data_IF_941686257574
#
_entry.id   IF_941686257574
#
_cell.length_a   1.000
_cell.length_b   1.000
_cell.length_c   1.000
_cell.angle_alpha   90.00
_cell.angle_beta   90.00
_cell.angle_gamma   90.00
#
_symmetry.space_group_name_H-M   'P 1'
#
loop_
_entity.id
_entity.type
_entity.pdbx_description
1 polymer ?
#
# COMPACT_ATOMS: atom_id res chain seq x y z
N UNK A 1 -25.58 0.68 -18.93
CA UNK A 1 -25.92 -0.69 -18.69
C UNK A 1 -27.26 -1.32 -19.21
N UNK A 2 -27.99 -1.01 -18.65
CA UNK A 2 -29.79 -1.35 -19.01
C UNK A 2 -30.31 -0.98 -19.93
N UNK A 3 -29.63 0.56 -20.35
CA UNK A 3 -30.23 1.39 -21.44
C UNK A 3 -29.70 0.88 -22.77
N UNK A 4 -28.10 0.91 -22.55
CA UNK A 4 -27.61 0.53 -23.82
C UNK A 4 -27.99 -0.90 -24.45
N UNK A 5 -28.41 -1.78 -23.95
CA UNK A 5 -28.37 -3.08 -24.52
C UNK A 5 -30.05 -2.74 -25.10
N UNK A 6 -30.88 -2.23 -24.33
CA UNK A 6 -31.94 -1.65 -25.33
C UNK A 6 -31.58 -0.81 -26.31
N UNK A 7 -31.45 0.08 -26.47
CA UNK A 7 -30.73 0.57 -27.91
C UNK A 7 -30.12 -0.45 -28.76
N UNK A 8 -28.94 -1.25 -28.28
CA UNK A 8 -28.38 -2.12 -29.03
C UNK A 8 -29.30 -2.88 -29.78
N UNK A 9 -30.02 -3.91 -28.99
CA UNK A 9 -31.59 -4.54 -29.55
C UNK A 9 -32.63 -3.80 -30.24
N UNK A 10 -33.15 -2.45 -30.27
CA UNK A 10 -33.78 -1.49 -30.96
C UNK A 10 -33.05 -1.98 -32.37
N UNK A 11 -31.81 -1.12 -32.50
CA UNK A 11 -31.13 -0.94 -33.45
C UNK A 11 -31.07 -2.39 -34.11
N UNK A 12 -30.57 -3.47 -33.52
CA UNK A 12 -30.75 -4.86 -34.50
C UNK A 12 -31.90 -5.17 -35.14
N UNK A 13 -33.26 -5.16 -34.68
CA UNK A 13 -34.50 -5.32 -35.27
C UNK A 13 -34.48 -4.47 -35.90
N UNK A 14 -34.85 -2.86 -35.75
CA UNK A 14 -34.31 -2.17 -37.27
C UNK A 14 -34.13 -2.57 -38.31
N UNK A 15 -33.01 -2.96 -38.50
CA UNK A 15 -31.70 -3.75 -39.49
C UNK A 15 -32.65 -5.27 -39.97
N UNK A 16 -33.05 -5.80 -39.12
CA UNK A 16 -32.91 -7.33 -39.45
C UNK A 16 -34.48 -7.25 -39.24
N UNK A 17 -35.41 -6.46 -39.48
CA UNK A 17 -36.54 -7.07 -39.73
C UNK A 17 -37.32 -7.62 -40.85
N UNK A 18 -36.33 -7.23 -41.93
CA UNK A 18 -36.86 -7.89 -43.60
C UNK A 18 -35.56 -8.64 -44.16
N UNK A 19 -34.13 -8.28 -44.13
CA UNK A 19 -33.65 -8.81 -44.65
C UNK A 19 -32.24 -10.37 -44.37
N UNK A 20 -32.52 -10.68 -45.23
CA UNK A 20 -31.46 -12.20 -44.96
C UNK A 20 -29.99 -12.48 -44.91
N UNK A 21 -29.64 -11.02 -45.01
CA UNK A 21 -28.29 -10.50 -45.30
C UNK A 21 -27.67 -9.51 -44.62
N UNK A 22 -27.12 -9.62 -43.78
CA UNK A 22 -25.82 -8.72 -42.98
C UNK A 22 -25.28 -7.96 -43.73
N UNK A 23 -25.10 -6.57 -43.95
CA UNK A 23 -24.15 -5.72 -44.79
C UNK A 23 -23.09 -5.76 -44.54
N UNK A 24 -22.15 -5.29 -45.04
CA UNK A 24 -20.50 -5.79 -45.00
C UNK A 24 -20.55 -4.06 -43.76
N UNK A 25 -21.25 -3.13 -43.78
CA UNK A 25 -21.53 -2.08 -43.27
C UNK A 25 -22.14 -2.28 -41.98
N UNK A 26 -23.20 -3.11 -41.79
CA UNK A 26 -23.29 -3.68 -40.29
C UNK A 26 -22.22 -4.51 -39.44
N UNK A 27 -21.53 -5.42 -40.29
CA UNK A 27 -20.25 -5.93 -39.75
C UNK A 27 -19.54 -5.35 -39.20
N UNK A 28 -18.66 -4.29 -39.87
CA UNK A 28 -18.08 -3.13 -39.35
C UNK A 28 -18.44 -2.62 -38.53
N UNK A 29 -19.38 -1.80 -38.25
CA UNK A 29 -19.92 -0.88 -37.20
C UNK A 29 -20.20 -1.68 -36.01
N UNK A 30 -20.22 -3.28 -35.81
CA UNK A 30 -20.84 -4.34 -34.85
C UNK A 30 -18.96 -4.45 -34.27
N UNK A 31 -17.84 -4.72 -35.12
CA UNK A 31 -16.59 -4.97 -35.07
C UNK A 31 -16.13 -3.97 -34.29
N UNK A 32 -16.32 -2.49 -35.16
CA UNK A 32 -15.98 -1.29 -33.94
C UNK A 32 -16.05 -0.92 -33.01
N UNK A 33 -17.34 -0.99 -32.87
CA UNK A 33 -18.30 -0.87 -31.22
C UNK A 33 -17.22 -1.72 -30.15
N UNK A 34 -17.19 -3.32 -30.52
CA UNK A 34 -16.23 -4.17 -29.62
C UNK A 34 -14.66 -3.56 -29.94
N UNK A 35 -13.97 -3.23 -30.44
CA UNK A 35 -13.30 -2.40 -30.29
C UNK A 35 -12.85 -1.77 -29.85
N UNK A 36 -13.62 -0.90 -29.61
CA UNK A 36 -13.60 0.34 -28.59
C UNK A 36 -13.57 -0.10 -27.41
N UNK A 37 -14.79 -1.21 -27.14
CA UNK A 37 -14.90 -1.32 -25.87
C UNK A 37 -13.80 -2.50 -25.25
N UNK A 38 -12.98 -3.54 -26.30
CA UNK A 38 -11.58 -3.59 -25.90
C UNK A 38 -10.32 -2.61 -25.52
N UNK A 39 -10.41 -1.63 -26.16
CA UNK A 39 -9.26 0.03 -26.18
C UNK A 39 -9.67 0.47 -24.73
N UNK A 40 -11.09 0.19 -23.86
CA UNK A 40 -11.21 1.10 -23.09
C UNK A 40 -11.13 0.09 -21.64
N UNK A 41 -11.18 -1.44 -22.05
CA UNK A 41 -10.86 -2.61 -21.12
C UNK A 41 -9.48 -2.79 -21.08
N UNK A 42 -8.42 -2.33 -21.92
CA UNK A 42 -6.89 -2.16 -22.02
C UNK A 42 -6.56 -1.09 -20.93
N UNK A 43 -7.07 0.23 -21.44
CA UNK A 43 -6.86 1.68 -20.64
C UNK A 43 -7.05 1.62 -19.06
N UNK A 44 -8.16 0.74 -18.82
CA UNK A 44 -8.74 0.40 -17.46
C UNK A 44 -7.69 -0.72 -17.06
N UNK A 45 -6.94 -1.47 -17.24
CA UNK A 45 -6.27 -2.81 -16.65
C UNK A 45 -4.84 -2.08 -16.52
N UNK A 46 -3.89 -0.92 -17.86
CA UNK A 46 -3.03 -0.18 -17.14
C UNK A 46 -3.12 0.47 -16.50
N UNK A 47 -3.96 1.16 -16.38
CA UNK A 47 -4.47 2.56 -15.04
C UNK A 47 -4.17 1.68 -13.59
N UNK A 48 -4.97 0.72 -13.62
CA UNK A 48 -4.88 -0.45 -12.44
C UNK A 48 -3.77 -0.66 -12.04
N UNK A 49 -3.16 -1.51 -13.15
CA UNK A 49 -1.59 -1.81 -12.96
C UNK A 49 -1.05 -0.87 -12.38
N UNK A 50 -0.88 0.39 -12.82
CA UNK A 50 -0.20 1.32 -12.50
C UNK A 50 -0.26 1.66 -11.26
N UNK A 51 -1.47 1.92 -10.77
CA UNK A 51 -2.12 2.00 -9.26
C UNK A 51 -1.47 0.86 -8.57
N UNK A 52 -1.29 -0.56 -8.98
CA UNK A 52 -1.06 -1.25 -8.15
C UNK A 52 0.44 -1.07 -7.95
N UNK A 53 0.99 -1.25 -8.72
CA UNK A 53 2.85 -1.02 -8.55
C UNK A 53 3.09 0.52 -7.63
N UNK A 54 2.16 1.20 -7.64
CA UNK A 54 2.31 2.43 -6.76
C UNK A 54 2.16 1.97 -5.02
N UNK A 55 1.17 1.07 -4.90
CA UNK A 55 0.64 0.50 -3.76
C UNK A 55 1.33 -0.63 -3.37
N UNK A 56 1.91 -0.95 -4.02
CA UNK A 56 3.40 -2.13 -3.60
C UNK A 56 4.49 -1.66 -3.52
N UNK A 57 4.95 -0.49 -3.97
CA UNK A 57 6.36 0.65 -3.60
C UNK A 57 6.19 1.28 -2.48
N UNK A 58 4.18 1.58 -1.79
CA UNK A 58 4.07 2.36 -0.74
C UNK A 58 4.26 1.18 0.69
N UNK A 59 3.91 -0.07 0.09
CA UNK A 59 3.79 -1.27 1.17
C UNK A 59 5.28 -1.03 1.35
N UNK A 60 6.30 -1.42 0.39
CA UNK A 60 7.91 -1.79 0.49
C UNK A 60 8.36 -0.57 1.35
N UNK A 61 8.05 0.47 1.58
CA UNK A 61 8.47 1.87 1.62
C UNK A 61 7.77 1.64 3.35
N UNK A 62 6.79 1.47 3.89
CA UNK A 62 5.97 0.70 5.19
C UNK A 62 6.99 0.40 6.01
N UNK A 63 6.93 -1.36 5.11
CA UNK A 63 7.52 -2.28 5.64
C UNK A 63 9.02 -2.41 6.10
N UNK A 64 9.97 -1.19 5.44
CA UNK A 64 11.46 -0.74 5.99
C UNK A 64 11.19 0.62 7.09
N UNK A 65 10.31 1.27 7.43
CA UNK A 65 10.09 2.02 8.21
C UNK A 65 9.70 1.64 9.38
N UNK A 66 8.76 0.23 9.39
CA UNK A 66 8.24 -0.16 10.63
C UNK A 66 9.70 -1.37 10.86
N UNK A 67 10.29 -2.05 10.17
CA UNK A 67 11.60 -2.67 10.69
C UNK A 67 12.53 -1.79 11.49
N UNK A 68 12.42 -0.51 10.89
CA UNK A 68 13.72 0.74 11.39
C UNK A 68 13.05 0.97 12.97
N UNK A 69 11.39 1.25 13.24
CA UNK A 69 10.76 1.51 14.15
C UNK A 69 10.95 0.32 15.26
N UNK A 70 10.97 -1.30 14.79
CA UNK A 70 10.64 -2.04 15.63
C UNK A 70 12.35 -2.05 16.33
N UNK A 71 13.42 -1.74 15.39
CA UNK A 71 14.47 -2.04 15.96
C UNK A 71 14.59 -0.98 17.06
N UNK A 72 14.09 0.18 16.90
CA UNK A 72 14.22 1.15 18.16
C UNK A 72 13.25 0.84 19.01
N UNK A 73 12.26 0.26 18.83
CA UNK A 73 11.90 0.09 20.09
C UNK A 73 12.23 -1.83 21.02
N UNK A 74 12.67 -2.38 19.80
CA UNK A 74 13.60 -3.30 20.84
C UNK A 74 14.87 -2.93 21.91
N UNK A 75 15.63 -2.15 21.12
CA UNK A 75 16.88 -1.61 21.69
C UNK A 75 16.41 -0.49 22.72
N UNK A 76 15.17 0.32 22.93
CA UNK A 76 14.63 0.40 24.22
C UNK A 76 13.98 0.18 25.20
N UNK A 77 13.12 -1.34 24.73
CA UNK A 77 13.16 -2.44 25.93
C UNK A 77 14.20 -2.91 26.34
N UNK A 78 15.30 -3.04 25.52
CA UNK A 78 16.49 -3.77 25.97
C UNK A 78 17.38 -2.91 27.27
N UNK A 79 17.35 -1.53 26.90
CA UNK A 79 18.17 -0.34 27.88
C UNK A 79 16.86 -0.50 29.57
N UNK A 80 15.65 -0.28 28.89
CA UNK A 80 14.73 -0.68 30.50
C UNK A 80 14.78 -1.58 30.78
N UNK A 81 15.21 -3.22 30.39
CA UNK A 81 15.27 -4.19 31.28
C UNK A 81 16.65 -4.21 31.86
N UNK A 82 18.00 -3.93 31.29
CA UNK A 82 19.11 -3.58 32.06
C UNK A 82 19.15 -2.40 32.88
N UNK A 83 18.34 -1.51 32.38
CA UNK A 83 17.89 -0.83 34.23
C UNK A 83 17.49 -1.67 35.13
N UNK A 84 16.59 -2.22 34.87
CA UNK A 84 15.26 -2.79 36.45
C UNK A 84 16.46 -3.82 36.86
N UNK A 85 17.45 -4.52 36.25
CA UNK A 85 18.33 -5.24 36.57
C UNK A 85 19.11 -4.91 37.60
N UNK A 86 20.02 -3.60 36.87
CA UNK A 86 20.95 -2.86 37.82
C UNK A 86 20.34 -2.08 39.08
N UNK A 87 18.74 -1.70 38.85
CA UNK A 87 18.08 -1.00 40.09
C UNK A 87 18.12 -2.20 41.33
N UNK A 88 18.00 -3.37 41.16
CA UNK A 88 17.40 -4.27 41.51
C UNK A 88 19.27 -5.25 42.47
N UNK A 89 20.31 -5.09 41.40
CA UNK A 89 21.53 -5.18 42.21
C UNK A 89 22.13 -4.31 42.97
N UNK A 90 21.47 -2.91 43.30
CA UNK A 90 22.38 -1.68 43.44
C UNK A 90 21.35 -1.67 44.73
N UNK A 91 21.62 -1.24 45.57
CA UNK A 91 21.21 -0.76 46.65
C UNK A 91 21.65 0.99 47.32
N UNK A 92 21.50 1.31 46.21
CA UNK A 92 22.07 2.55 45.97
C UNK A 92 21.82 3.73 46.80
N UNK A 93 22.64 4.56 47.54
CA UNK A 93 22.28 6.32 47.65
C UNK A 93 21.41 7.00 46.69
N UNK A 94 20.83 8.31 46.66
CA UNK A 94 19.77 8.71 46.37
C UNK A 94 20.74 9.60 45.23
N UNK A 95 21.89 10.55 45.62
CA UNK A 95 22.84 10.57 44.76
C UNK A 95 23.61 9.58 43.63
N UNK A 96 23.58 9.12 44.03
CA UNK A 96 24.15 7.92 42.74
C UNK A 96 23.27 7.41 41.71
N UNK A 97 22.26 6.93 42.25
CA UNK A 97 20.62 6.92 41.36
C UNK A 97 20.98 8.49 40.11
N UNK A 98 20.89 9.34 40.86
CA UNK A 98 20.95 10.80 39.77
C UNK A 98 22.01 10.83 38.83
N UNK A 99 23.27 10.03 38.85
CA UNK A 99 24.20 10.12 37.47
C UNK A 99 23.53 8.62 37.35
N UNK A 100 23.07 7.79 37.71
CA UNK A 100 22.90 6.76 37.12
C UNK A 100 21.62 7.33 35.76
N UNK A 101 20.66 7.97 35.74
CA UNK A 101 19.17 8.00 35.20
C UNK A 101 19.64 9.30 34.13
N UNK A 102 21.02 10.06 34.84
CA UNK A 102 21.60 11.10 33.52
C UNK A 102 22.07 10.08 32.27
N UNK A 103 22.68 9.00 32.61
CA UNK A 103 23.64 8.29 31.48
C UNK A 103 22.35 7.42 30.77
N UNK A 104 20.98 7.12 31.58
CA UNK A 104 19.87 6.83 31.26
C UNK A 104 19.64 7.32 29.85
N UNK A 105 19.42 8.74 30.27
CA UNK A 105 18.18 9.74 29.46
C UNK A 105 19.04 10.26 28.00
N UNK A 106 20.77 9.66 28.20
CA UNK A 106 21.45 9.88 26.93
C UNK A 106 21.10 8.76 26.04
N UNK A 107 21.42 7.39 26.58
CA UNK A 107 21.23 6.19 25.61
C UNK A 107 19.75 6.43 25.44
N UNK A 108 19.01 6.27 25.48
CA UNK A 108 17.32 6.26 25.39
C UNK A 108 16.82 7.37 24.33
N UNK A 109 18.04 8.38 24.64
CA UNK A 109 17.69 9.28 23.64
C UNK A 109 18.23 9.18 22.09
N UNK A 110 19.71 8.44 22.38
CA UNK A 110 19.92 7.55 21.07
C UNK A 110 19.63 6.39 20.60
N UNK A 111 19.11 5.37 20.87
CA UNK A 111 17.82 4.60 20.91
C UNK A 111 16.80 5.13 20.02
N UNK A 112 16.10 6.22 20.24
CA UNK A 112 14.80 6.35 20.09
C UNK A 112 15.39 7.73 18.57
N UNK A 113 16.35 7.68 18.78
CA UNK A 113 16.89 8.82 16.99
C UNK A 113 17.14 7.80 16.61
N UNK A 114 17.70 6.41 16.51
CA UNK A 114 18.25 5.34 15.90
C UNK A 114 19.55 5.36 15.50
N UNK A 115 20.07 6.56 16.34
CA UNK A 115 21.63 6.44 16.82
C UNK A 115 22.29 5.15 17.43
N UNK A 116 22.00 3.84 17.08
CA UNK A 116 22.80 3.00 18.48
C UNK A 116 24.20 3.09 17.78
N UNK A 117 25.09 3.57 18.91
CA UNK A 117 26.55 3.24 19.11
C UNK A 117 26.53 1.88 19.26
N UNK A 118 26.99 1.33 18.26
CA UNK A 118 28.08 -0.02 18.44
C UNK A 118 29.17 0.01 18.96
#
# INVERSE_FOLDING_TARGET
MRSEKLAYLDFYKSEFGVAKHCSKSFGYAVWNHRQTEVDELQKQLIDKGQRFNEQVQHVKDLEHKNAELQKRVDAVKKLIQDYKDEEKELELKEWEQSTIYGRIAIELEQALKGESNG
#
